data_IF_764573684654
#
_entry.id   IF_764573684654
#
_cell.length_a   1.000
_cell.length_b   1.000
_cell.length_c   1.000
_cell.angle_alpha   90.00
_cell.angle_beta   90.00
_cell.angle_gamma   90.00
#
_symmetry.space_group_name_H-M   'P 1'
#
loop_
_entity.id
_entity.type
_entity.pdbx_description
1 polymer ?
#
# COMPACT_ATOMS: atom_id res chain seq x y z
N UNK A 1 -4.80 -36.11 36.41
CA UNK A 1 -4.21 -35.35 35.75
C UNK A 1 -4.86 -35.09 34.47
N UNK A 2 -4.80 -33.80 34.62
CA UNK A 2 -5.24 -33.18 33.96
C UNK A 2 -4.75 -32.86 32.89
N UNK A 3 -4.47 -33.01 31.98
CA UNK A 3 -3.54 -32.43 31.29
C UNK A 3 -4.47 -31.82 29.94
N UNK A 4 -4.07 -31.12 30.04
CA UNK A 4 -4.38 -30.24 29.13
C UNK A 4 -3.77 -29.58 28.69
N UNK A 5 -4.40 -28.87 27.78
CA UNK A 5 -4.77 -28.75 27.38
C UNK A 5 -4.58 -27.84 26.77
N UNK A 6 -3.10 -27.75 26.03
CA UNK A 6 -2.74 -27.19 25.70
C UNK A 6 -3.03 -27.15 24.48
N UNK A 7 -4.08 -26.31 24.42
CA UNK A 7 -4.21 -25.33 23.85
C UNK A 7 -3.99 -24.96 22.74
N UNK A 8 -3.97 -25.17 22.03
CA UNK A 8 -2.73 -24.78 20.90
C UNK A 8 -3.21 -23.55 20.45
N UNK A 9 -3.50 -22.90 20.98
CA UNK A 9 -3.94 -21.29 19.73
C UNK A 9 -3.06 -20.88 19.47
N UNK A 10 -1.76 -21.40 19.19
CA UNK A 10 -0.76 -20.90 18.27
C UNK A 10 -1.53 -21.22 16.91
N UNK A 11 -2.19 -21.74 16.67
CA UNK A 11 -2.67 -22.30 15.57
C UNK A 11 -3.54 -20.80 14.72
N UNK A 12 -3.93 -20.20 15.85
CA UNK A 12 -4.91 -19.13 15.04
C UNK A 12 -3.47 -17.86 13.88
N UNK A 13 -2.44 -17.66 15.27
CA UNK A 13 -1.63 -16.60 14.64
C UNK A 13 -1.13 -17.13 13.21
N UNK A 14 -1.05 -18.40 12.71
CA UNK A 14 -1.42 -19.20 11.91
C UNK A 14 -1.87 -19.02 10.56
N UNK A 15 -3.32 -18.38 10.63
CA UNK A 15 -4.13 -18.15 9.65
C UNK A 15 -3.72 -16.80 9.39
N UNK A 16 -2.86 -15.92 9.47
CA UNK A 16 -2.56 -15.08 8.83
C UNK A 16 -2.20 -15.16 7.31
N UNK A 17 -3.09 -14.69 6.58
CA UNK A 17 -2.49 -15.13 4.87
C UNK A 17 -1.28 -14.81 4.38
N UNK A 18 -0.88 -15.12 3.56
CA UNK A 18 0.28 -15.13 2.87
C UNK A 18 0.62 -14.05 2.50
N UNK A 19 -0.25 -12.95 1.73
CA UNK A 19 -0.39 -11.82 1.41
C UNK A 19 -0.28 -10.77 2.40
N UNK A 20 -0.87 -10.89 3.39
CA UNK A 20 -0.36 -10.13 4.32
C UNK A 20 0.79 -10.12 4.86
N UNK A 21 1.43 -11.61 5.12
CA UNK A 21 2.71 -11.89 5.39
C UNK A 21 3.60 -10.85 4.36
N UNK A 22 3.07 -11.37 3.06
CA UNK A 22 4.01 -10.68 1.95
C UNK A 22 4.14 -8.65 2.16
N UNK A 23 2.59 -8.17 2.45
CA UNK A 23 2.96 -6.84 2.48
C UNK A 23 3.43 -6.13 3.88
N UNK A 24 3.77 -6.83 4.84
CA UNK A 24 4.10 -6.57 5.99
C UNK A 24 4.94 -5.74 6.02
N UNK A 25 5.09 -4.21 5.67
CA UNK A 25 5.66 -3.20 5.82
C UNK A 25 6.35 -2.50 7.26
N UNK A 26 8.00 -2.88 7.33
CA UNK A 26 8.52 -2.36 8.52
C UNK A 26 8.04 -1.14 8.75
N UNK A 27 7.73 -0.32 9.09
CA UNK A 27 6.84 1.50 9.23
C UNK A 27 8.56 2.15 9.29
N UNK A 28 9.47 1.78 10.01
CA UNK A 28 10.51 2.87 9.90
C UNK A 28 11.13 2.86 8.99
N UNK A 29 11.10 1.57 8.21
CA UNK A 29 12.35 1.37 7.01
C UNK A 29 11.11 1.70 5.64
N UNK A 30 10.19 2.65 5.65
CA UNK A 30 9.67 3.64 4.44
C UNK A 30 10.21 4.90 4.15
N UNK A 31 10.44 4.60 3.11
CA UNK A 31 11.53 5.81 2.48
C UNK A 31 10.30 6.18 1.37
N UNK A 32 10.58 7.81 1.59
CA UNK A 32 9.53 8.59 0.90
C UNK A 32 10.76 9.32 -0.53
N UNK A 33 10.38 8.59 -1.76
CA UNK A 33 11.78 8.74 -2.55
C UNK A 33 11.22 10.32 -3.35
N UNK A 34 9.54 9.98 -3.26
CA UNK A 34 9.02 11.64 -4.64
C UNK A 34 7.66 11.32 -4.18
N UNK A 35 7.41 12.52 -3.57
CA UNK A 35 5.81 12.93 -3.67
C UNK A 35 5.13 14.06 -4.00
N UNK A 36 4.33 14.29 -3.84
CA UNK A 36 3.65 15.49 -4.81
C UNK A 36 3.95 14.83 -6.38
N UNK A 37 4.01 14.24 -6.82
CA UNK A 37 4.24 14.20 -8.29
C UNK A 37 3.19 13.75 -9.39
N UNK A 38 3.32 14.40 -10.50
CA UNK A 38 2.62 14.20 -11.53
C UNK A 38 2.83 13.26 -12.49
N UNK A 39 2.18 12.22 -13.22
CA UNK A 39 2.70 11.68 -14.03
C UNK A 39 1.69 11.47 -15.51
N UNK A 40 1.61 12.12 -16.81
CA UNK A 40 1.28 12.09 -17.98
C UNK A 40 0.81 10.74 -18.13
N UNK A 41 1.31 9.95 -17.63
CA UNK A 41 1.16 7.88 -18.43
C UNK A 41 0.03 7.78 -17.52
N UNK A 42 -0.75 8.44 -16.49
CA UNK A 42 -1.90 7.56 -15.86
C UNK A 42 -3.15 8.85 -16.23
N UNK A 43 -4.09 8.02 -16.43
CA UNK A 43 -5.33 8.69 -16.76
C UNK A 43 -5.97 9.38 -15.54
N UNK A 44 -6.15 10.76 -15.84
CA UNK A 44 -6.55 11.99 -14.64
C UNK A 44 -6.37 13.01 -15.81
N UNK A 45 -7.27 13.99 -15.03
CA UNK A 45 -7.75 15.36 -15.00
C UNK A 45 -6.89 16.16 -14.53
N UNK A 46 -6.29 16.22 -13.10
CA UNK A 46 -5.43 16.56 -12.47
C UNK A 46 -3.94 16.88 -13.65
N UNK A 47 -3.76 18.96 -13.17
CA UNK A 47 -2.47 19.58 -13.81
C UNK A 47 -1.25 18.81 -12.21
N UNK A 48 0.03 19.11 -12.73
CA UNK A 48 0.93 19.34 -12.21
C UNK A 48 0.98 19.82 -10.97
N UNK A 49 0.35 21.05 -11.03
CA UNK A 49 0.64 21.81 -9.71
C UNK A 49 -0.36 21.94 -8.91
N UNK A 50 -1.70 21.05 -9.10
CA UNK A 50 -2.73 20.18 -8.56
C UNK A 50 -1.90 18.90 -7.17
N UNK A 51 -1.01 18.69 -8.05
CA UNK A 51 -0.52 17.34 -7.25
C UNK A 51 0.73 17.77 -6.11
N UNK A 52 0.88 18.81 -6.37
CA UNK A 52 1.95 19.44 -4.77
C UNK A 52 1.92 19.02 -3.60
N UNK A 53 0.08 18.99 -3.48
CA UNK A 53 -0.17 18.66 -2.26
C UNK A 53 -0.51 18.00 -2.08
N UNK A 54 -0.18 16.45 -2.89
CA UNK A 54 -0.50 15.28 -2.30
C UNK A 54 0.94 14.75 -1.71
N UNK A 55 1.23 15.04 -0.12
CA UNK A 55 2.24 14.89 0.77
C UNK A 55 1.87 13.88 1.13
N UNK A 56 3.07 12.42 1.48
CA UNK A 56 2.57 11.58 2.22
C UNK A 56 4.08 11.33 3.13
N UNK A 57 3.22 11.08 4.45
CA UNK A 57 4.31 10.43 5.45
C UNK A 57 4.50 9.73 5.90
N UNK A 58 5.63 9.48 6.39
CA UNK A 58 6.03 7.87 6.90
C UNK A 58 4.61 7.03 7.37
N UNK A 59 4.16 7.77 8.46
CA UNK A 59 2.75 7.19 8.77
C UNK A 59 1.77 7.06 7.99
N UNK A 60 1.46 7.96 6.82
CA UNK A 60 0.40 8.04 6.09
C UNK A 60 0.86 6.41 5.61
N UNK A 61 1.63 6.38 5.05
CA UNK A 61 2.22 5.39 3.99
C UNK A 61 2.02 3.81 4.72
N UNK A 62 2.47 3.88 5.98
CA UNK A 62 2.56 2.49 7.03
C UNK A 62 1.11 2.55 7.19
N UNK A 63 0.22 3.63 7.39
CA UNK A 63 -1.28 3.29 7.40
C UNK A 63 -2.00 2.40 6.30
N UNK A 64 -1.48 3.03 5.14
CA UNK A 64 -1.95 2.54 3.42
C UNK A 64 -1.81 1.10 3.32
N UNK A 65 -0.59 0.97 3.68
CA UNK A 65 -0.06 -0.72 3.85
C UNK A 65 -1.17 -1.66 4.62
N UNK A 66 -1.24 -1.19 5.99
CA UNK A 66 -1.76 -1.72 7.00
C UNK A 66 -3.25 -2.04 6.83
N UNK A 67 -3.96 -1.58 5.82
CA UNK A 67 -5.26 -1.44 5.88
C UNK A 67 -5.57 -1.73 4.61
N UNK A 68 -4.69 -1.35 3.43
CA UNK A 68 -5.14 -1.25 1.80
C UNK A 68 -5.56 -2.97 1.66
N UNK A 69 -6.55 -2.88 0.85
CA UNK A 69 -7.04 -4.49 -0.04
C UNK A 69 -6.56 -5.01 -1.13
N UNK A 70 -5.80 -6.37 -1.52
CA UNK A 70 -5.57 -6.68 -2.51
C UNK A 70 -6.62 -6.22 -3.71
N UNK A 71 -6.14 -5.74 -4.84
CA UNK A 71 -7.18 -5.98 -5.92
C UNK A 71 -6.49 -6.79 -7.15
N UNK A 72 -7.16 -7.06 -8.06
CA UNK A 72 -6.56 -7.75 -9.34
C UNK A 72 -6.04 -6.69 -9.86
N UNK A 73 -4.64 -6.68 -10.92
CA UNK A 73 -4.40 -5.87 -12.09
C UNK A 73 -5.68 -5.09 -12.47
N UNK A 74 -6.63 -5.95 -12.96
CA UNK A 74 -7.80 -5.23 -13.80
C UNK A 74 -8.32 -4.33 -13.46
N UNK A 75 -8.65 -4.29 -11.57
CA UNK A 75 -9.51 -3.54 -10.88
C UNK A 75 -8.74 -2.34 -10.84
N UNK A 76 -7.61 -2.51 -10.79
CA UNK A 76 -6.42 -1.44 -10.42
C UNK A 76 -6.53 -0.50 -11.75
N UNK A 77 -6.43 -0.77 -13.11
CA UNK A 77 -6.24 -0.29 -14.32
C UNK A 77 -7.50 -0.03 -14.94
N UNK A 78 -8.74 -0.64 -14.47
CA UNK A 78 -10.24 -0.55 -15.52
C UNK A 78 -11.20 0.06 -14.45
N UNK A 79 -10.80 -0.30 -13.23
CA UNK A 79 -12.49 -0.60 -12.87
C UNK A 79 -12.32 0.60 -11.62
N UNK A 80 -11.37 0.73 -10.94
CA UNK A 80 -10.57 1.97 -10.14
C UNK A 80 -10.65 3.24 -10.65
N UNK A 81 -11.19 4.53 -9.34
CA UNK A 81 -10.41 5.30 -10.27
C UNK A 81 -9.23 5.82 -10.12
N UNK A 82 -8.68 6.91 -10.81
CA UNK A 82 -7.04 6.96 -11.39
C UNK A 82 -6.99 8.77 -11.46
N UNK A 83 -5.86 8.96 -10.69
CA UNK A 83 -5.51 10.48 -10.45
C UNK A 83 -4.15 10.09 -11.75
N UNK A 84 -3.91 11.14 -11.96
CA UNK A 84 -2.09 11.71 -12.31
C UNK A 84 -1.07 12.14 -10.68
N UNK A 85 -1.75 12.40 -9.90
CA UNK A 85 -0.98 13.10 -8.39
C UNK A 85 -0.46 11.43 -7.97
N UNK A 86 0.80 10.98 -7.24
CA UNK A 86 0.95 10.31 -6.52
C UNK A 86 2.52 10.62 -5.60
N UNK A 87 2.88 9.34 -5.33
CA UNK A 87 3.91 9.48 -4.13
C UNK A 87 4.80 7.93 -4.66
N UNK A 88 5.89 7.70 -4.31
CA UNK A 88 6.52 6.61 -4.54
C UNK A 88 7.93 6.33 -3.54
N UNK A 89 8.34 5.28 -2.88
CA UNK A 89 9.60 5.15 -2.43
C UNK A 89 9.94 3.26 -2.50
N UNK A 90 10.37 3.30 -1.60
CA UNK A 90 10.52 2.13 -0.91
C UNK A 90 10.53 1.76 0.30
N UNK A 91 10.51 0.45 0.45
CA UNK A 91 10.27 -0.26 2.28
C UNK A 91 10.97 -1.33 2.07
N UNK A 92 11.50 -2.22 3.21
CA UNK A 92 11.58 -3.06 3.57
C UNK A 92 9.98 -3.90 4.25
N UNK A 93 9.99 -5.06 4.17
CA UNK A 93 9.71 -6.07 4.40
C UNK A 93 9.56 -6.31 5.84
N UNK A 94 8.43 -6.96 6.30
CA UNK A 94 8.56 -7.57 7.63
C UNK A 94 10.30 -8.84 7.50
N UNK A 95 10.06 -9.32 6.38
CA UNK A 95 10.97 -10.86 5.99
C UNK A 95 12.35 -10.43 5.49
N UNK A 96 12.98 -8.85 5.45
CA UNK A 96 13.63 -8.69 5.35
C UNK A 96 13.85 -8.00 3.69
N UNK A 97 12.81 -8.26 2.58
CA UNK A 97 12.57 -8.34 1.24
C UNK A 97 12.35 -6.56 0.97
N UNK A 98 13.16 -6.07 0.02
CA UNK A 98 13.00 -4.51 0.21
C UNK A 98 12.24 -5.11 -1.12
N UNK A 99 11.48 -3.91 -1.38
CA UNK A 99 9.84 -3.32 -2.55
C UNK A 99 10.27 -2.20 -2.67
N UNK A 100 9.50 -1.51 -3.76
CA UNK A 100 8.91 -0.23 -4.26
C UNK A 100 7.87 -0.09 -4.25
N UNK A 101 7.60 0.85 -3.52
CA UNK A 101 5.97 1.53 -4.24
C UNK A 101 5.71 2.39 -4.13
N UNK A 102 4.58 2.68 -4.94
CA UNK A 102 3.67 3.89 -5.49
C UNK A 102 1.92 4.21 -4.59
N UNK A 103 1.73 5.30 -4.29
CA UNK A 103 0.44 5.51 -3.59
C UNK A 103 -0.20 6.72 -4.44
N UNK A 104 -1.07 6.50 -5.54
CA UNK A 104 -1.79 7.89 -5.62
C UNK A 104 -3.16 8.44 -4.73
N UNK A 105 -3.36 9.45 -5.01
CA UNK A 105 -4.55 10.33 -4.85
C UNK A 105 -5.72 9.69 -4.76
N UNK A 106 -5.83 8.89 -5.56
CA UNK A 106 -7.07 8.37 -5.87
C UNK A 106 -7.19 7.02 -4.81
N UNK A 107 -6.42 6.69 -3.67
CA UNK A 107 -6.19 5.52 -2.72
C UNK A 107 -5.95 3.75 -3.17
N UNK A 108 -5.13 4.05 -5.00
CA UNK A 108 -4.94 2.80 -5.19
C UNK A 108 -3.53 3.18 -4.65
N UNK A 109 -2.24 2.07 -4.76
CA UNK A 109 -1.35 1.59 -5.23
C UNK A 109 -0.83 0.41 -5.51
N UNK A 110 0.78 -0.27 -5.53
CA UNK A 110 1.12 -1.03 -5.82
C UNK A 110 2.31 -1.40 -5.11
N UNK A 111 3.02 -2.40 -4.97
CA UNK A 111 4.18 -2.79 -4.58
C UNK A 111 4.43 -3.51 -5.60
N UNK A 112 5.93 -3.57 -5.75
CA UNK A 112 6.59 -4.33 -6.55
C UNK A 112 7.94 -5.34 -5.30
N UNK A 113 7.44 -6.54 -6.01
CA UNK A 113 8.03 -7.25 -5.08
C UNK A 113 9.34 -7.73 -5.44
N UNK A 114 10.52 -8.26 -4.82
CA UNK A 114 11.54 -8.34 -4.98
C UNK A 114 12.04 -9.20 -6.38
N UNK A 115 10.89 -10.32 -6.02
CA UNK A 115 10.49 -11.55 -7.23
C UNK A 115 9.90 -11.13 -8.47
N UNK A 116 9.99 -9.70 -8.88
CA UNK A 116 9.19 -9.14 -10.00
C UNK A 116 7.79 -9.41 -10.06
N UNK A 117 7.20 -9.36 -9.15
CA UNK A 117 5.69 -9.70 -8.92
C UNK A 117 5.05 -8.22 -8.40
N UNK A 118 4.15 -7.60 -9.13
CA UNK A 118 3.35 -6.49 -8.82
C UNK A 118 1.91 -7.19 -7.73
N UNK A 119 1.92 -6.53 -6.92
CA UNK A 119 0.79 -7.01 -6.10
C UNK A 119 0.29 -5.11 -6.11
N UNK A 120 -1.26 -5.28 -6.24
CA UNK A 120 -2.23 -3.99 -6.45
C UNK A 120 -3.00 -3.57 -5.65
N UNK A 121 -2.94 -2.60 -4.99
CA UNK A 121 -3.64 -2.36 -3.36
C UNK A 121 -4.95 -1.26 -3.80
N UNK A 122 -5.60 -2.01 -2.74
CA UNK A 122 -6.73 0.14 -2.40
C UNK A 122 -7.23 0.25 -1.62
N UNK A 123 -7.41 1.19 -0.82
CA UNK A 123 -7.48 1.46 0.86
C UNK A 123 -8.60 2.51 0.70
N UNK A 124 -9.87 2.16 0.49
CA UNK A 124 -10.66 3.15 0.04
C UNK A 124 -11.57 3.74 1.52
N UNK A 125 -10.56 3.25 2.66
CA UNK A 125 -11.30 3.77 4.39
C UNK A 125 -9.66 4.79 4.44
N UNK A 126 -8.74 4.89 3.48
CA UNK A 126 -8.08 5.12 4.45
C UNK A 126 -8.12 6.96 4.06
N UNK A 127 -7.94 7.52 5.28
CA UNK A 127 -8.21 9.11 5.46
C UNK A 127 -7.61 9.91 5.54
N UNK A 128 -6.70 10.45 4.64
CA UNK A 128 -5.94 11.81 4.99
C UNK A 128 -6.19 13.03 4.64
N UNK A 129 -5.91 14.39 4.86
CA UNK A 129 -6.02 14.97 4.41
C UNK A 129 -5.83 15.31 2.50
N UNK A 130 -4.71 14.94 2.67
CA UNK A 130 -4.07 14.71 1.07
C UNK A 130 -4.80 13.39 0.21
N UNK A 131 -5.56 12.59 0.51
CA UNK A 131 -6.33 12.02 -0.67
C UNK A 131 -7.72 13.12 -0.88
N UNK A 132 -8.02 12.11 -1.97
CA UNK A 132 -9.27 13.04 -2.93
C UNK A 132 -10.07 12.76 -2.38
N UNK A 133 -10.94 13.65 -1.91
CA UNK A 133 -12.58 13.33 -1.59
C UNK A 133 -13.75 11.93 -1.80
N UNK A 134 -14.10 10.91 -1.36
CA UNK A 134 -14.69 10.67 -1.52
C UNK A 134 -15.91 10.68 -2.53
#
# INVERSE_FOLDING_TARGET
>A
MTLLLLQNHGAVAGTMSRDNAERAVVRESIEIIRDGAWSADISGDERADACSAFILRQADVGAFFKRASRVTERAYSHDLDATNCYAEGRARLANGGVVKWKIDQARRGFVSMPDGRTIYLYCPRCQTDWFAPN
#
